data_IF_934406219280
#
_entry.id   IF_934406219280
#
_cell.length_a   1.000
_cell.length_b   1.000
_cell.length_c   1.000
_cell.angle_alpha   90.00
_cell.angle_beta   90.00
_cell.angle_gamma   90.00
#
_symmetry.space_group_name_H-M   'P 1'
#
loop_
_entity.id
_entity.type
_entity.pdbx_description
1 polymer ?
#
# COMPACT_ATOMS: atom_id res chain seq x y z
N UNK A 1 4.11 7.97 -13.69
CA UNK A 1 4.11 7.26 -12.73
C UNK A 1 2.63 7.52 -12.15
N UNK A 2 2.30 6.07 -11.42
CA UNK A 2 0.50 6.03 -10.51
C UNK A 2 0.87 5.75 -9.88
N UNK A 3 -0.52 6.08 -8.95
CA UNK A 3 -0.31 5.62 -7.68
C UNK A 3 -2.13 4.82 -7.47
N UNK A 4 -1.54 3.63 -6.34
CA UNK A 4 -2.92 3.35 -5.59
C UNK A 4 -2.71 3.41 -4.53
N UNK A 5 -3.91 4.22 -3.97
CA UNK A 5 -4.06 4.75 -2.71
C UNK A 5 -5.19 3.98 -1.91
N UNK A 6 -4.55 2.93 -0.84
CA UNK A 6 -5.60 2.54 -0.31
C UNK A 6 -5.43 2.95 0.93
N UNK A 7 -6.78 3.18 1.49
CA UNK A 7 -7.30 3.59 3.10
C UNK A 7 -7.77 2.59 4.25
N UNK A 8 -7.39 2.11 5.15
CA UNK A 8 -8.01 1.26 6.07
C UNK A 8 -8.01 2.29 7.49
N UNK A 9 -8.90 1.68 8.24
CA UNK A 9 -9.55 2.42 9.62
C UNK A 9 -8.91 1.41 10.51
N UNK A 10 -7.92 1.38 11.68
CA UNK A 10 -7.56 0.44 12.61
C UNK A 10 -8.01 0.97 13.90
N UNK A 11 -7.67 0.10 15.13
CA UNK A 11 -7.27 1.11 16.39
C UNK A 11 -6.17 1.74 17.01
N UNK A 12 -6.41 2.58 17.03
CA UNK A 12 -4.91 3.73 17.48
C UNK A 12 -4.07 2.58 18.04
N UNK A 13 -4.56 1.58 19.17
CA UNK A 13 -3.01 1.27 19.51
C UNK A 13 -2.96 -0.13 18.83
N UNK A 14 -3.28 -0.73 17.77
CA UNK A 14 -3.00 -1.37 16.90
C UNK A 14 -2.14 -1.47 15.70
N UNK A 15 -2.17 0.18 15.88
CA UNK A 15 -0.83 0.54 14.68
C UNK A 15 0.44 0.18 14.59
N UNK A 16 0.98 0.07 15.69
CA UNK A 16 2.51 -0.56 15.24
C UNK A 16 2.54 -2.07 15.20
N UNK A 17 1.50 -2.76 15.59
CA UNK A 17 1.18 -4.25 15.11
C UNK A 17 1.19 -4.09 13.62
N UNK A 18 0.32 -3.40 13.06
CA UNK A 18 0.36 -3.63 12.45
C UNK A 18 1.37 -2.87 10.61
N UNK A 19 2.16 -2.43 11.40
CA UNK A 19 3.20 -1.87 10.66
C UNK A 19 4.12 -2.88 10.72
N UNK A 20 4.35 -3.27 12.06
CA UNK A 20 4.91 -4.57 11.75
C UNK A 20 5.01 -5.88 11.12
N UNK A 21 4.15 -6.05 10.74
CA UNK A 21 2.71 -7.41 9.96
C UNK A 21 3.37 -6.95 8.51
N UNK A 22 3.53 -5.75 8.17
CA UNK A 22 3.49 -5.09 7.14
C UNK A 22 5.02 -4.94 6.66
N UNK A 23 5.82 -4.96 7.40
CA UNK A 23 7.10 -4.88 7.23
C UNK A 23 7.93 -6.14 7.22
N UNK A 24 6.98 -7.08 7.81
CA UNK A 24 7.78 -8.50 7.30
C UNK A 24 7.46 -8.95 5.95
N UNK A 25 5.65 -8.94 5.73
CA UNK A 25 5.37 -8.92 4.68
C UNK A 25 6.51 -8.47 3.02
N UNK A 26 7.29 -7.35 3.55
CA UNK A 26 8.09 -6.81 2.81
C UNK A 26 9.17 -7.41 2.64
N UNK A 27 9.81 -7.59 3.87
CA UNK A 27 10.82 -8.64 3.83
C UNK A 27 11.18 -10.23 3.28
N UNK A 28 10.13 -10.47 3.68
CA UNK A 28 9.48 -11.80 3.01
C UNK A 28 9.10 -11.95 1.87
N UNK A 29 9.60 -11.07 0.81
CA UNK A 29 9.82 -10.67 -0.57
C UNK A 29 8.28 -10.32 -1.39
N UNK A 30 7.08 -9.48 -0.35
CA UNK A 30 5.77 -8.92 -1.57
C UNK A 30 6.71 -8.25 -2.31
N UNK A 31 7.56 -7.37 -2.12
CA UNK A 31 8.16 -6.79 -3.75
C UNK A 31 8.30 -7.44 -5.02
N UNK A 32 8.97 -9.00 -4.48
CA UNK A 32 9.09 -10.01 -5.77
C UNK A 32 7.79 -10.60 -6.27
N UNK A 33 6.56 -10.32 -5.70
CA UNK A 33 5.24 -11.17 -6.17
C UNK A 33 4.74 -10.74 -7.53
N UNK A 34 4.28 -11.81 -8.46
CA UNK A 34 4.23 -11.31 -9.69
C UNK A 34 3.09 -10.47 -9.36
N UNK A 35 2.84 -9.14 -10.38
CA UNK A 35 2.55 -7.74 -10.70
C UNK A 35 2.80 -6.71 -9.66
N UNK A 36 3.61 -6.86 -8.61
CA UNK A 36 4.34 -5.80 -8.03
C UNK A 36 5.94 -5.82 -7.89
N UNK A 37 6.34 -6.55 -9.03
CA UNK A 37 7.86 -5.88 -9.43
C UNK A 37 8.08 -4.52 -10.00
N UNK A 38 8.80 -4.10 -8.94
CA UNK A 38 9.50 -2.58 -9.42
C UNK A 38 8.53 -1.70 -8.77
N UNK A 39 7.38 -2.05 -8.04
CA UNK A 39 6.77 -1.48 -7.21
C UNK A 39 7.40 -0.80 -6.05
N UNK A 40 7.21 0.40 -5.69
CA UNK A 40 7.78 1.13 -4.57
C UNK A 40 6.24 1.64 -3.38
N UNK A 41 6.28 1.02 -2.04
CA UNK A 41 5.96 1.39 -1.37
C UNK A 41 5.77 2.27 -0.10
N UNK A 42 4.95 3.32 0.29
CA UNK A 42 5.05 4.21 1.56
C UNK A 42 3.89 3.82 2.41
N UNK A 43 3.70 3.86 3.59
CA UNK A 43 2.72 4.21 4.19
C UNK A 43 2.44 4.89 5.12
N UNK A 44 1.38 5.92 4.85
CA UNK A 44 1.26 6.93 5.59
C UNK A 44 0.02 6.18 7.49
N UNK A 45 0.31 7.13 8.64
CA UNK A 45 -0.59 6.68 9.60
C UNK A 45 -0.76 7.61 9.94
N UNK A 46 -2.09 7.62 10.66
CA UNK A 46 -2.31 8.81 11.89
C UNK A 46 -2.87 8.04 13.18
N UNK A 47 -1.84 8.43 14.45
CA UNK A 47 -1.99 7.87 15.23
C UNK A 47 -3.05 7.87 16.66
N UNK A 48 -3.54 8.96 16.08
CA UNK A 48 -4.73 9.78 17.24
C UNK A 48 -5.73 8.74 16.67
N UNK A 49 -6.29 9.03 15.11
CA UNK A 49 -7.79 8.26 14.54
C UNK A 49 -7.48 6.57 14.41
N UNK A 50 -6.02 6.20 13.92
CA UNK A 50 -5.86 4.86 13.76
C UNK A 50 -6.21 4.87 12.24
N UNK A 51 -6.18 5.58 11.46
CA UNK A 51 -6.37 5.91 10.15
C UNK A 51 -5.04 5.86 9.52
N UNK A 52 -4.06 4.65 8.52
CA UNK A 52 -3.61 4.44 7.26
C UNK A 52 -3.93 4.43 6.24
N UNK A 53 -2.91 5.11 5.80
CA UNK A 53 -2.75 5.23 4.31
C UNK A 53 -1.89 4.05 3.35
N UNK A 54 -2.15 3.07 2.62
CA UNK A 54 -0.87 2.58 2.24
C UNK A 54 -0.74 3.28 0.69
N UNK A 55 0.19 3.16 0.04
CA UNK A 55 0.62 4.06 -1.26
C UNK A 55 1.30 3.56 -2.31
N UNK A 56 0.66 2.28 -3.30
CA UNK A 56 1.65 1.84 -3.93
C UNK A 56 1.89 2.24 -5.09
N UNK A 57 3.53 2.65 -5.58
CA UNK A 57 3.81 3.79 -7.00
C UNK A 57 4.26 2.50 -8.50
N UNK A 58 3.29 2.83 -9.22
CA UNK A 58 3.92 1.98 -10.29
C UNK A 58 4.53 2.68 -11.56
N UNK A 59 5.27 2.45 -12.55
CA UNK A 59 5.61 3.36 -13.68
C UNK A 59 4.23 3.24 -14.63
N UNK A 60 3.81 2.29 -15.06
CA UNK A 60 2.40 2.43 -15.63
C UNK A 60 1.47 2.32 -15.30
N UNK A 61 0.27 2.66 -15.86
CA UNK A 61 -1.60 2.61 -15.51
C UNK A 61 -1.52 0.58 -15.48
N UNK A 62 -0.88 0.37 -16.52
CA UNK A 62 -0.85 -1.27 -16.65
C UNK A 62 -0.58 -1.79 -15.45
N UNK A 63 0.76 -1.82 -14.99
CA UNK A 63 1.39 -1.80 -13.93
C UNK A 63 0.56 -1.69 -12.45
N UNK A 64 -0.03 -0.90 -12.38
CA UNK A 64 -0.82 -0.11 -11.66
C UNK A 64 -1.96 -1.71 -11.42
N UNK A 65 -2.67 -1.24 -12.18
CA UNK A 65 -4.05 -2.62 -12.56
C UNK A 65 -3.45 -4.05 -12.15
N UNK A 66 -2.98 -4.57 -12.69
CA UNK A 66 -2.22 -5.65 -12.70
C UNK A 66 -1.51 -5.81 -10.92
N UNK A 67 -0.73 -4.40 -10.45
CA UNK A 67 -0.65 -4.88 -8.88
C UNK A 67 -1.60 -4.65 -7.84
N UNK A 68 -2.68 -4.20 -8.19
CA UNK A 68 -4.05 -3.36 -7.51
C UNK A 68 -4.68 -5.03 -7.77
N UNK A 69 -4.96 -6.24 -8.47
CA UNK A 69 -4.86 -7.29 -8.45
C UNK A 69 -4.44 -8.08 -7.34
N UNK A 70 -3.20 -8.20 -7.45
CA UNK A 70 -2.50 -9.06 -6.76
C UNK A 70 -2.48 -8.27 -5.21
N UNK A 71 -2.53 -7.47 -5.26
CA UNK A 71 -2.70 -6.73 -3.35
C UNK A 71 -4.41 -7.10 -3.13
N UNK A 72 -5.36 -7.20 -3.84
CA UNK A 72 -6.32 -7.31 -3.67
C UNK A 72 -6.83 -9.13 -3.52
N UNK A 73 -5.60 -9.95 -4.03
CA UNK A 73 -6.18 -11.21 -3.26
C UNK A 73 -4.91 -11.83 -1.86
N UNK A 74 -4.57 -10.64 -1.69
CA UNK A 74 -3.74 -10.83 0.06
C UNK A 74 -3.94 -10.67 0.90
N UNK A 75 -3.74 -10.86 2.14
CA UNK A 75 -4.16 -10.58 3.45
C UNK A 75 -4.23 -8.92 3.93
N UNK A 76 -5.41 -8.82 4.26
CA UNK A 76 -5.27 -7.93 5.30
C UNK A 76 -4.67 -7.38 6.28
N UNK A 77 -3.81 -6.61 6.37
CA UNK A 77 -3.32 -6.88 7.70
C UNK A 77 -2.80 -5.44 8.61
N UNK A 78 -3.73 -3.97 7.46
CA UNK A 78 -3.92 -2.91 7.92
C UNK A 78 -4.83 -2.29 9.01
N UNK A 79 -5.75 -3.37 8.74
CA UNK A 79 -7.20 -3.19 9.18
C UNK A 79 -8.17 -3.30 8.40
N UNK A 80 -9.28 -2.41 8.32
CA UNK A 80 -10.77 -2.64 7.57
C UNK A 80 -10.50 -1.73 6.18
N UNK A 81 -10.35 -2.43 5.13
CA UNK A 81 -10.08 -1.17 4.25
C UNK A 81 -11.64 -0.85 3.62
N UNK A 82 -11.40 0.59 4.00
CA UNK A 82 -12.05 1.73 3.91
C UNK A 82 -12.73 2.04 2.22
N UNK A 83 -11.49 2.09 1.31
CA UNK A 83 -11.70 2.63 0.01
C UNK A 83 -9.95 2.50 -0.44
N UNK A 84 -10.43 2.39 -2.04
CA UNK A 84 -8.64 2.48 -3.11
C UNK A 84 -9.32 3.53 -3.77
N UNK A 85 -8.08 3.96 -3.73
CA UNK A 85 -8.50 5.14 -5.25
C UNK A 85 -7.26 5.13 -6.05
N UNK A 86 -6.88 5.35 -7.55
CA UNK A 86 -5.95 5.41 -8.25
C UNK A 86 -5.72 7.00 -9.04
N UNK A 87 -4.68 7.25 -8.61
CA UNK A 87 -4.09 8.70 -9.51
C UNK A 87 -3.12 8.72 -10.66
N UNK A 88 -3.06 9.40 -11.57
CA UNK A 88 -1.42 9.97 -12.36
C UNK A 88 -0.92 10.69 -11.01
N UNK A 89 0.61 10.33 -11.55
CA UNK A 89 1.45 11.24 -9.78
C UNK A 89 2.34 12.22 -11.61
N UNK A 90 1.31 12.92 -11.72
CA UNK A 90 2.45 14.19 -12.76
C UNK A 90 3.84 15.15 -12.21
N UNK A 91 3.64 14.78 -11.11
CA UNK A 91 4.93 15.71 -10.66
C UNK A 91 5.55 14.91 -9.44
N UNK A 92 6.81 14.50 -9.54
CA UNK A 92 7.37 14.59 -8.00
C UNK A 92 9.10 14.60 -7.85
N UNK A 93 9.36 14.25 -7.22
CA UNK A 93 10.72 14.45 -6.87
C UNK A 93 11.50 13.14 -6.32
N UNK A 94 11.16 11.99 -6.53
CA UNK A 94 11.27 10.68 -6.04
C UNK A 94 12.70 10.56 -7.06
N UNK A 95 13.18 9.62 -6.51
CA UNK A 95 14.60 9.51 -7.52
C UNK A 95 14.26 8.01 -7.89
#
# INVERSE_FOLDING_TARGET
>A
MYARVATFQNDPAKIDGAIAEIRENIDAGLPTMPGLEGAKFLMLADRESGKMIGITLFETEEAMRVGDAAMNSGPGVAGSRSGVEFYEIPLHTLA
#
